data_IF_913203383373
#
_entry.id   IF_913203383373
#
_cell.length_a   1.000
_cell.length_b   1.000
_cell.length_c   1.000
_cell.angle_alpha   90.00
_cell.angle_beta   90.00
_cell.angle_gamma   90.00
#
_symmetry.space_group_name_H-M   'P 1'
#
loop_
_entity.id
_entity.type
_entity.pdbx_description
1 polymer ?
#
# COMPACT_ATOMS: atom_id res chain seq x y z
N UNK A 1 10.00 1.43 16.52
CA UNK A 1 9.75 2.46 15.18
C UNK A 1 9.62 1.84 14.29
N UNK A 2 10.16 0.99 13.35
CA UNK A 2 9.68 -0.27 12.02
C UNK A 2 8.70 -1.03 12.62
N UNK A 3 8.88 -1.34 13.76
CA UNK A 3 7.63 -2.60 13.47
C UNK A 3 6.07 -1.82 13.88
N UNK A 4 5.87 -0.66 14.51
CA UNK A 4 4.67 0.21 14.64
C UNK A 4 4.03 0.32 13.21
N UNK A 5 5.03 0.78 12.54
CA UNK A 5 4.63 1.31 10.92
C UNK A 5 4.03 0.20 10.20
N UNK A 6 4.25 -1.18 10.33
CA UNK A 6 4.45 -2.25 9.65
C UNK A 6 3.05 -2.60 9.96
N UNK A 7 2.66 -2.31 11.09
CA UNK A 7 1.50 -2.83 12.18
C UNK A 7 0.43 -1.98 11.21
N UNK A 8 0.65 -0.24 11.39
CA UNK A 8 -0.47 0.98 10.53
C UNK A 8 -0.67 0.48 8.91
N UNK A 9 0.48 0.27 8.05
CA UNK A 9 0.20 -0.68 6.93
C UNK A 9 -0.61 -1.83 6.85
N UNK A 10 -0.32 -2.74 7.73
CA UNK A 10 -1.01 -4.05 7.46
C UNK A 10 -2.54 -3.51 7.81
N UNK A 11 -3.17 -2.70 9.23
CA UNK A 11 -4.56 -1.90 9.16
C UNK A 11 -5.41 -1.21 8.23
N UNK A 12 -4.29 -0.33 7.43
CA UNK A 12 -4.97 0.41 6.28
C UNK A 12 -4.87 -0.59 4.99
N UNK A 13 -4.05 -1.42 5.07
CA UNK A 13 -4.20 -2.46 3.81
C UNK A 13 -5.75 -3.25 4.12
N UNK A 14 -6.01 -3.61 5.10
CA UNK A 14 -7.00 -4.36 5.47
C UNK A 14 -8.32 -4.15 4.99
N UNK A 15 -8.20 -2.50 6.09
CA UNK A 15 -9.43 -1.58 5.52
C UNK A 15 -9.92 -0.98 4.28
N UNK A 16 -8.63 -0.99 3.40
CA UNK A 16 -9.07 -0.90 1.69
C UNK A 16 -9.35 -2.15 1.39
N UNK A 17 -9.20 -3.28 1.98
CA UNK A 17 -9.47 -4.33 0.57
C UNK A 17 -11.03 -4.51 1.01
N UNK A 18 -11.66 -4.15 2.44
CA UNK A 18 -12.79 -4.68 2.73
C UNK A 18 -13.60 -3.52 2.05
N UNK A 19 -13.17 -2.19 1.76
CA UNK A 19 -14.04 -0.90 1.04
C UNK A 19 -13.51 -1.65 -0.64
N UNK A 20 -12.74 -1.92 -1.32
CA UNK A 20 -12.65 -2.76 -2.14
C UNK A 20 -13.74 -4.33 -2.81
N UNK A 21 -14.10 -4.90 -1.51
CA UNK A 21 -15.27 -5.87 -1.63
C UNK A 21 -16.35 -5.10 -1.39
N UNK A 22 -16.82 -4.29 -0.35
CA UNK A 22 -17.92 -3.12 0.02
C UNK A 22 -18.28 -3.54 -1.72
N UNK A 23 -17.62 -2.41 -2.37
CA UNK A 23 -17.51 -2.08 -3.61
C UNK A 23 -17.68 -3.23 -4.95
N UNK A 24 -17.56 -4.45 -4.68
CA UNK A 24 -17.87 -5.39 -5.77
C UNK A 24 -19.24 -5.96 -5.59
N UNK A 25 -19.23 -6.30 -4.11
CA UNK A 25 -20.92 -6.51 -3.98
C UNK A 25 -22.37 -5.38 -3.44
N UNK A 26 -21.59 -4.12 -4.82
CA UNK A 26 -22.83 -3.14 -4.87
C UNK A 26 -23.62 -2.45 -3.90
N UNK A 27 -22.60 -2.53 -2.45
CA UNK A 27 -23.05 -1.93 -1.24
C UNK A 27 -22.88 -0.41 -0.97
N UNK A 28 -22.36 0.25 -2.06
CA UNK A 28 -21.97 1.69 -1.88
C UNK A 28 -21.58 2.20 -2.87
N UNK A 29 -22.07 3.28 -3.16
CA UNK A 29 -22.16 4.56 -4.21
C UNK A 29 -20.60 4.39 -4.28
N UNK A 30 -20.21 3.69 -5.93
CA UNK A 30 -18.93 4.15 -6.65
C UNK A 30 -18.11 5.58 -6.41
N UNK A 31 -18.77 6.82 -6.35
CA UNK A 31 -18.02 8.03 -6.31
C UNK A 31 -17.69 8.05 -4.99
N UNK A 32 -18.52 7.61 -3.68
CA UNK A 32 -17.90 8.11 -3.13
C UNK A 32 -16.87 6.96 -2.16
N UNK A 33 -17.11 5.78 -2.74
CA UNK A 33 -15.39 4.97 -2.47
C UNK A 33 -14.45 5.58 -3.10
N UNK A 34 -14.46 6.40 -4.36
CA UNK A 34 -13.71 6.99 -5.25
C UNK A 34 -12.65 7.60 -4.44
N UNK A 35 -13.41 8.92 -3.93
CA UNK A 35 -12.82 9.75 -2.82
C UNK A 35 -12.14 9.35 -1.50
N UNK A 36 -12.56 7.87 -1.04
CA UNK A 36 -12.42 7.32 -0.04
C UNK A 36 -10.92 6.45 -0.14
N UNK A 37 -11.04 6.06 -1.30
CA UNK A 37 -9.63 5.68 -1.81
C UNK A 37 -8.79 6.22 -2.21
N UNK A 38 -9.05 7.25 -3.06
CA UNK A 38 -8.15 8.46 -3.34
C UNK A 38 -7.16 9.23 -1.86
N UNK A 39 -7.95 9.49 -0.98
CA UNK A 39 -7.45 9.26 0.49
C UNK A 39 -6.92 8.56 1.27
N UNK A 40 -7.40 7.72 1.37
CA UNK A 40 -6.27 6.35 1.88
C UNK A 40 -5.06 6.34 0.79
N UNK A 41 -5.39 6.22 -0.36
CA UNK A 41 -3.73 5.81 -1.73
C UNK A 41 -2.82 6.60 -0.77
N UNK A 42 -3.23 7.93 -0.47
CA UNK A 42 -2.16 8.85 -0.50
C UNK A 42 -1.45 8.98 0.67
N UNK A 43 -2.39 8.50 2.34
CA UNK A 43 -1.44 8.23 3.39
C UNK A 43 -1.14 6.71 3.33
N UNK A 44 -1.03 5.59 2.07
CA UNK A 44 -0.67 4.45 1.93
C UNK A 44 0.89 4.95 1.52
N UNK A 45 0.94 5.47 0.55
CA UNK A 45 1.85 6.23 -0.10
C UNK A 45 2.54 6.69 0.18
N UNK A 46 2.92 7.56 1.23
CA UNK A 46 3.37 8.61 2.31
C UNK A 46 4.28 7.53 3.42
N UNK A 47 3.04 6.14 3.81
CA UNK A 47 3.69 5.43 4.81
C UNK A 47 4.67 4.17 4.26
N UNK A 48 4.30 4.44 2.93
CA UNK A 48 5.01 3.63 1.89
C UNK A 48 6.63 4.16 1.87
N UNK A 49 6.69 5.19 1.45
CA UNK A 49 8.29 5.92 1.40
C UNK A 49 8.67 6.38 2.64
N UNK A 50 8.07 6.34 3.88
CA UNK A 50 8.68 6.47 4.98
C UNK A 50 9.14 5.52 5.30
N UNK A 51 8.77 4.19 5.34
CA UNK A 51 9.00 2.59 5.17
C UNK A 51 10.55 2.13 4.63
N UNK A 52 10.18 2.52 3.51
CA UNK A 52 11.67 2.82 2.10
C UNK A 52 12.61 3.37 3.13
N UNK A 53 12.68 4.66 3.52
CA UNK A 53 13.30 5.56 4.21
C UNK A 53 13.88 4.98 5.29
N UNK A 54 13.01 4.05 6.17
CA UNK A 54 13.28 3.80 7.36
C UNK A 54 14.10 2.29 7.04
N UNK A 55 14.17 1.85 5.80
CA UNK A 55 14.97 0.81 5.54
C UNK A 55 16.19 1.33 5.11
N UNK A 56 16.40 1.98 4.30
CA UNK A 56 17.89 2.81 3.98
C UNK A 56 18.63 3.12 5.20
N UNK A 57 17.92 3.68 6.51
CA UNK A 57 18.76 4.26 7.77
C UNK A 57 19.20 3.02 8.16
N UNK A 58 18.14 2.01 8.22
CA UNK A 58 18.48 0.55 9.20
C UNK A 58 19.45 -0.35 7.98
N UNK A 59 20.00 0.05 6.88
CA UNK A 59 20.69 -0.82 6.12
C UNK A 59 20.07 -2.06 5.79
N UNK A 60 18.96 -2.07 5.41
CA UNK A 60 18.69 -3.24 5.12
C UNK A 60 18.26 -3.50 3.35
N UNK A 61 19.67 -3.21 2.77
CA UNK A 61 19.41 -3.52 1.25
C UNK A 61 18.32 -4.40 0.72
N UNK A 62 18.22 -5.70 1.23
CA UNK A 62 17.23 -6.62 0.29
C UNK A 62 15.71 -6.22 0.10
N UNK A 63 15.05 -5.59 1.09
CA UNK A 63 13.76 -5.21 1.26
C UNK A 63 14.00 -3.55 0.49
N UNK A 64 14.73 -2.78 0.69
CA UNK A 64 14.95 -1.41 -0.02
C UNK A 64 15.23 -1.66 -1.05
N UNK A 65 15.85 -2.18 -1.99
CA UNK A 65 16.22 -2.76 -3.45
C UNK A 65 14.02 -3.21 -4.03
N UNK A 66 13.67 -3.97 -3.08
CA UNK A 66 12.71 -4.42 -4.06
C UNK A 66 11.26 -2.89 -3.67
N UNK A 67 11.38 -2.85 -2.43
CA UNK A 67 10.44 -1.22 -2.22
C UNK A 67 10.77 0.05 -3.37
N UNK A 68 11.81 0.29 -3.81
CA UNK A 68 12.84 1.48 -3.99
C UNK A 68 12.00 1.95 -5.66
N UNK A 69 11.75 1.01 -6.41
CA UNK A 69 11.06 1.33 -7.68
C UNK A 69 9.79 0.86 -7.27
N UNK A 70 9.09 0.63 -6.56
CA UNK A 70 7.66 1.14 -6.29
C UNK A 70 7.24 2.19 -5.77
N UNK A 71 8.00 2.39 -4.86
CA UNK A 71 8.21 4.09 -4.51
C UNK A 71 8.75 4.79 -5.05
N UNK A 72 9.28 4.59 -6.41
CA UNK A 72 9.74 6.01 -7.05
C UNK A 72 8.51 6.17 -8.13
N UNK A 73 7.65 4.43 -8.48
CA UNK A 73 6.53 4.74 -9.18
C UNK A 73 5.33 5.81 -8.89
N UNK A 74 5.02 4.86 -7.41
CA UNK A 74 4.29 5.72 -6.65
C UNK A 74 4.59 7.36 -6.67
N UNK A 75 5.78 8.19 -6.52
CA UNK A 75 5.88 9.42 -6.24
C UNK A 75 6.27 9.99 -7.68
N UNK A 76 6.27 9.52 -8.89
CA UNK A 76 6.36 9.73 -10.20
C UNK A 76 4.63 10.32 -10.25
N UNK A 77 3.77 9.42 -10.06
CA UNK A 77 2.80 9.08 -10.00
C UNK A 77 1.58 10.19 -9.39
N UNK A 78 1.78 10.29 -8.02
CA UNK A 78 1.58 11.44 -7.16
C UNK A 78 2.60 12.87 -8.04
N UNK A 79 3.76 12.96 -8.66
CA UNK A 79 3.98 14.49 -9.62
C UNK A 79 2.97 14.36 -10.72
N UNK A 80 2.55 13.80 -11.36
CA UNK A 80 1.73 13.91 -12.15
C UNK A 80 0.34 14.09 -11.59
N UNK A 81 -0.12 14.05 -10.81
CA UNK A 81 -1.20 14.38 -10.68
C UNK A 81 -2.39 13.24 -10.97
N UNK A 82 -1.83 12.00 -11.31
CA UNK A 82 -2.53 11.40 -12.24
C UNK A 82 -2.78 10.06 -10.66
N UNK A 83 -2.92 10.46 -9.01
CA UNK A 83 -3.35 9.97 -8.21
C UNK A 83 -4.59 9.76 -8.02
N UNK A 84 -5.36 10.67 -8.46
CA UNK A 84 -7.18 10.78 -8.63
C UNK A 84 -7.50 9.28 -9.79
N UNK A 85 -8.27 8.13 -8.33
CA UNK A 85 -8.79 6.81 -9.47
C UNK A 85 -9.66 7.12 -9.90
N UNK A 86 -9.78 7.47 -11.07
CA UNK A 86 -11.44 7.30 -12.09
C UNK A 86 -12.34 6.40 -11.47
N UNK A 87 -13.68 6.18 -10.97
CA UNK A 87 -14.72 5.36 -10.95
C UNK A 87 -14.35 3.53 -11.91
N UNK A 88 -14.47 4.59 -13.45
CA UNK A 88 -14.59 3.44 -14.17
C UNK A 88 -13.38 2.66 -14.31
N UNK A 89 -11.99 3.50 -13.70
CA UNK A 89 -10.88 3.10 -13.65
C UNK A 89 -10.56 1.89 -12.70
N UNK A 90 -11.20 1.95 -11.35
CA UNK A 90 -11.42 1.36 -9.96
C UNK A 90 -11.76 0.21 -10.82
N UNK A 91 -12.81 -0.24 -11.08
CA UNK A 91 -13.61 -1.55 -11.62
C UNK A 91 -12.73 -2.26 -12.16
N UNK A 92 -12.30 -1.28 -12.73
CA UNK A 92 -11.33 -2.39 -13.99
C UNK A 92 -9.94 -2.80 -13.37
N UNK A 93 -9.24 -2.21 -12.51
CA UNK A 93 -8.03 -2.52 -11.64
C UNK A 93 -8.65 -2.99 -10.09
N UNK A 94 -9.78 -3.35 -10.27
CA UNK A 94 -9.90 -3.99 -8.69
C UNK A 94 -9.77 -5.20 -8.30
N UNK A 95 -9.85 -6.20 -9.68
CA UNK A 95 -8.71 -7.78 -9.33
C UNK A 95 -6.99 -7.29 -9.23
N UNK A 96 -6.74 -6.59 -9.81
CA UNK A 96 -5.14 -6.76 -10.12
C UNK A 96 -4.86 -5.45 -8.48
N UNK A 97 -5.82 -4.73 -8.16
CA UNK A 97 -5.37 -4.09 -6.60
C UNK A 97 -5.31 -5.07 -5.41
N UNK A 98 -6.52 -5.60 -5.34
CA UNK A 98 -6.53 -7.13 -4.49
C UNK A 98 -5.12 -7.99 -4.42
N UNK A 99 -5.09 -8.21 -5.64
CA UNK A 99 -3.70 -9.50 -5.95
C UNK A 99 -2.86 -8.62 -5.59
N UNK A 100 -2.37 -7.71 -6.05
CA UNK A 100 -1.07 -6.60 -5.66
C UNK A 100 -1.02 -6.43 -3.87
N UNK A 101 -2.28 -5.85 -3.58
CA UNK A 101 -2.48 -5.80 -1.89
C UNK A 101 -2.09 -7.09 -0.91
N UNK A 102 -2.29 -8.28 -1.73
CA UNK A 102 -2.40 -9.92 -1.14
C UNK A 102 -0.72 -9.78 -0.99
N UNK A 103 0.25 -9.72 -1.83
CA UNK A 103 1.13 -9.85 -1.86
C UNK A 103 2.18 -8.80 -1.31
N UNK A 104 1.50 -7.74 -1.63
CA UNK A 104 2.49 -6.67 -0.30
C UNK A 104 2.33 -6.88 0.93
N UNK A 105 1.15 -7.55 1.43
CA UNK A 105 0.80 -7.91 2.73
C UNK A 105 1.71 -9.27 3.28
N UNK A 106 1.87 -10.04 2.10
CA UNK A 106 2.77 -11.43 2.24
C UNK A 106 4.24 -10.95 2.45
N UNK A 107 4.72 -9.63 1.60
CA UNK A 107 6.45 -9.12 1.84
C UNK A 107 6.33 -8.71 3.07
N UNK A 108 5.12 -7.58 3.52
CA UNK A 108 5.26 -7.33 4.79
C UNK A 108 5.30 -8.33 5.97
N UNK A 109 4.54 -9.47 5.76
CA UNK A 109 4.87 -10.35 7.08
C UNK A 109 6.02 -11.26 6.97
N UNK A 110 6.81 -11.01 6.16
CA UNK A 110 8.45 -11.75 5.55
C UNK A 110 9.13 -11.01 5.85
N UNK A 111 9.21 -9.48 5.53
CA UNK A 111 10.15 -8.40 6.41
C UNK A 111 9.94 -8.53 7.76
N UNK A 112 8.73 -8.56 8.43
CA UNK A 112 8.35 -8.62 10.01
C UNK A 112 9.72 -9.75 10.38
N UNK A 113 9.18 -10.92 9.94
CA UNK A 113 9.88 -12.59 10.21
C UNK A 113 10.95 -12.27 10.19
N UNK A 114 12.41 -11.51 9.17
CA UNK A 114 13.22 -11.44 8.71
C UNK A 114 13.93 -10.34 10.11
N UNK A 115 12.98 -9.48 10.25
CA UNK A 115 13.90 -8.46 11.26
C UNK A 115 13.73 -9.00 12.65
N UNK A 116 12.92 -9.76 12.82
CA UNK A 116 12.70 -10.93 13.75
C UNK A 116 13.39 -11.91 14.60
N UNK A 117 14.14 -12.40 13.34
CA UNK A 117 15.31 -13.70 13.32
C UNK A 117 16.49 -12.81 13.11
N UNK A 118 16.95 -11.68 12.79
CA UNK A 118 18.01 -10.34 12.83
C UNK A 118 18.59 -10.24 14.61
N UNK A 119 17.04 -10.10 15.07
CA UNK A 119 17.29 -9.53 16.48
C UNK A 119 17.59 -10.00 17.87
N UNK A 120 17.43 -11.73 17.60
CA UNK A 120 18.09 -13.13 17.96
C UNK A 120 19.48 -13.56 17.63
#
# INVERSE_FOLDING_TARGET
MSIELILWLFSFASIMLICLSDLEFDYINPYDSSSRINSVVLIEYTLQGALCASFLLTLHWFPFLVMAPVAYYHGKLYMDRKHLVDVTEIFRQLNWEKKYRMIKLAFYFSTRKLISLKRH
#
